data_IF_783508328764
#
_entry.id   IF_783508328764
#
_cell.length_a   1.000
_cell.length_b   1.000
_cell.length_c   1.000
_cell.angle_alpha   90.00
_cell.angle_beta   90.00
_cell.angle_gamma   90.00
#
_symmetry.space_group_name_H-M   'P 1'
#
loop_
_entity.id
_entity.type
_entity.pdbx_description
1 polymer ?
#
# COMPACT_ATOMS: atom_id res chain seq x y z
N UNK A 1 -38.54 11.43 36.28
CA UNK A 1 -38.17 13.45 36.11
C UNK A 1 -36.79 14.19 35.07
N UNK A 2 -36.97 14.72 34.29
CA UNK A 2 -36.50 15.40 33.90
C UNK A 2 -34.73 15.13 33.41
N UNK A 3 -34.13 15.06 32.75
CA UNK A 3 -33.69 15.84 31.69
C UNK A 3 -32.39 16.95 32.08
N UNK A 4 -31.39 16.54 31.50
CA UNK A 4 -30.10 17.58 30.92
C UNK A 4 -28.92 16.87 30.11
N UNK A 5 -29.27 17.52 28.77
CA UNK A 5 -28.90 18.28 27.90
C UNK A 5 -27.32 18.34 28.02
N UNK A 6 -27.64 18.42 26.27
CA UNK A 6 -26.06 18.39 25.60
C UNK A 6 -24.88 19.76 25.89
N UNK A 7 -23.89 19.45 25.61
CA UNK A 7 -23.20 20.37 25.03
C UNK A 7 -22.03 19.97 23.94
N UNK A 8 -22.17 20.40 23.22
CA UNK A 8 -21.49 20.18 21.52
C UNK A 8 -20.78 21.38 21.23
N UNK A 9 -19.32 21.28 21.45
CA UNK A 9 -18.44 22.08 20.79
C UNK A 9 -18.01 22.16 19.35
N UNK A 10 -18.30 22.99 18.39
CA UNK A 10 -18.09 23.21 17.28
C UNK A 10 -17.02 24.06 17.76
N UNK A 11 -15.74 23.80 17.33
CA UNK A 11 -14.92 24.80 16.79
C UNK A 11 -14.77 24.55 15.60
N UNK A 12 -14.02 25.80 14.75
CA UNK A 12 -14.38 26.00 13.67
C UNK A 12 -13.49 27.16 12.93
N UNK A 13 -13.03 27.02 12.11
CA UNK A 13 -11.65 27.77 11.18
C UNK A 13 -10.45 27.13 11.19
N UNK A 14 -9.62 27.43 10.22
CA UNK A 14 -9.05 28.02 9.11
C UNK A 14 -8.49 27.66 8.17
N UNK A 15 -8.51 28.21 6.76
CA UNK A 15 -8.41 27.42 5.61
C UNK A 15 -6.93 28.65 5.91
N UNK A 16 -5.65 28.09 4.84
CA UNK A 16 -4.85 28.46 4.24
C UNK A 16 -4.28 27.55 3.64
N UNK A 17 -3.65 26.96 2.38
CA UNK A 17 -4.03 27.85 1.52
C UNK A 17 -2.91 27.43 0.15
N UNK A 18 -3.68 27.89 -1.11
CA UNK A 18 -3.40 26.76 -2.52
C UNK A 18 -1.43 27.62 -2.62
N UNK A 19 -0.53 26.84 -2.70
CA UNK A 19 0.63 27.03 -3.13
C UNK A 19 1.00 26.31 -4.88
N UNK A 20 0.53 26.75 -5.81
CA UNK A 20 0.97 25.93 -7.34
C UNK A 20 1.99 26.75 -7.66
N UNK A 21 3.17 26.73 -7.40
CA UNK A 21 4.62 26.78 -8.18
C UNK A 21 4.47 26.49 -9.74
N UNK A 22 4.22 27.30 -10.76
CA UNK A 22 4.67 27.54 -11.67
C UNK A 22 5.71 26.87 -12.52
N UNK A 23 5.11 26.65 -13.69
CA UNK A 23 6.39 26.49 -15.25
C UNK A 23 7.43 26.79 -14.99
N UNK A 24 8.41 26.16 -15.62
CA UNK A 24 9.31 26.28 -16.51
C UNK A 24 9.33 26.11 -17.53
N UNK A 25 9.79 27.25 -18.69
CA UNK A 25 9.56 27.33 -20.26
C UNK A 25 10.96 27.11 -20.74
N UNK A 26 10.75 26.68 -22.15
CA UNK A 26 11.91 27.00 -23.60
C UNK A 26 12.73 25.34 -23.40
N UNK A 27 13.16 24.99 -24.16
CA UNK A 27 13.18 25.19 -25.72
C UNK A 27 12.75 24.15 -26.97
N UNK A 28 12.10 25.25 -28.08
CA UNK A 28 11.76 24.69 -29.34
C UNK A 28 12.78 24.58 -29.97
N UNK A 29 12.80 23.93 -31.60
CA UNK A 29 13.37 23.04 -32.13
C UNK A 29 14.90 22.99 -32.68
N UNK A 30 15.85 22.17 -32.88
CA UNK A 30 16.39 22.59 -34.14
C UNK A 30 16.38 21.39 -35.26
N UNK A 31 15.84 21.30 -36.13
CA UNK A 31 15.86 20.50 -37.26
C UNK A 31 16.81 20.44 -38.28
N UNK A 32 18.02 19.72 -38.54
CA UNK A 32 18.79 18.88 -39.28
C UNK A 32 18.98 17.75 -39.89
N UNK A 33 18.92 17.44 -41.23
CA UNK A 33 18.93 16.15 -41.93
C UNK A 33 20.00 15.59 -41.73
N UNK A 34 19.96 14.19 -41.97
CA UNK A 34 20.65 13.39 -42.87
C UNK A 34 21.37 11.91 -42.20
N UNK A 35 20.94 10.95 -42.50
CA UNK A 35 21.77 9.32 -43.39
C UNK A 35 22.45 8.59 -42.01
N UNK A 36 22.04 7.59 -42.38
CA UNK A 36 22.86 6.11 -42.37
C UNK A 36 22.72 5.33 -40.81
N UNK A 37 21.98 4.60 -41.38
CA UNK A 37 21.89 3.12 -40.99
C UNK A 37 23.29 2.53 -39.59
N UNK A 38 22.04 1.43 -39.15
CA UNK A 38 22.32 0.30 -38.16
C UNK A 38 22.55 0.63 -36.60
N UNK A 39 21.37 0.28 -36.29
CA UNK A 39 21.24 -0.05 -34.71
C UNK A 39 19.87 -0.37 -34.40
N UNK A 40 19.07 -1.21 -34.82
CA UNK A 40 18.18 -1.64 -33.94
C UNK A 40 17.99 -1.27 -32.33
N UNK A 41 18.02 -0.61 -32.17
CA UNK A 41 17.95 0.21 -30.79
C UNK A 41 16.73 -0.78 -30.63
N UNK A 42 16.35 -2.36 -29.76
CA UNK A 42 15.68 -3.08 -28.97
C UNK A 42 15.65 -2.54 -27.54
N UNK A 43 14.83 -1.58 -27.47
CA UNK A 43 13.96 -1.02 -26.27
C UNK A 43 13.16 -1.84 -26.16
N UNK A 44 13.06 -3.19 -26.25
CA UNK A 44 12.43 -4.05 -25.41
C UNK A 44 12.01 -3.50 -24.10
N UNK A 45 10.62 -3.13 -23.94
CA UNK A 45 10.08 -2.88 -22.73
C UNK A 45 10.74 -3.35 -21.62
N UNK A 46 11.75 -3.50 -20.98
CA UNK A 46 12.14 -4.12 -19.52
C UNK A 46 10.98 -3.76 -18.30
N UNK A 47 9.92 -5.25 -19.01
CA UNK A 47 8.95 -4.89 -17.48
C UNK A 47 9.88 -4.66 -15.82
N UNK A 48 9.58 -3.56 -15.66
CA UNK A 48 9.85 -3.45 -14.65
C UNK A 48 9.30 -3.91 -13.40
N UNK A 49 9.39 -5.63 -13.29
CA UNK A 49 8.92 -6.61 -12.66
C UNK A 49 9.99 -6.16 -11.44
N UNK A 50 9.61 -6.10 -10.49
CA UNK A 50 10.16 -6.00 -9.34
C UNK A 50 11.07 -7.46 -8.84
N UNK A 51 12.51 -6.94 -8.90
CA UNK A 51 13.66 -7.99 -8.49
C UNK A 51 12.93 -8.40 -7.10
N UNK A 52 13.88 -9.77 -6.77
CA UNK A 52 13.81 -10.70 -5.32
C UNK A 52 13.88 -9.64 -4.30
N UNK A 53 14.61 -8.86 -3.91
CA UNK A 53 15.38 -8.07 -3.32
C UNK A 53 14.10 -6.74 -2.95
N UNK A 54 13.51 -6.45 -3.69
CA UNK A 54 12.69 -5.50 -3.40
C UNK A 54 11.24 -5.95 -3.51
N UNK A 55 10.66 -7.09 -3.57
CA UNK A 55 10.07 -8.00 -3.35
C UNK A 55 10.24 -8.51 -1.68
N UNK A 56 11.49 -9.12 -1.27
CA UNK A 56 11.31 -9.12 0.15
C UNK A 56 11.27 -8.03 1.05
N UNK A 57 11.75 -6.87 0.61
CA UNK A 57 11.72 -5.64 1.47
C UNK A 57 10.29 -5.07 1.47
N UNK A 58 9.70 -5.39 0.35
CA UNK A 58 7.71 -5.26 0.47
C UNK A 58 7.48 -6.33 1.54
N UNK A 59 7.59 -7.24 1.41
CA UNK A 59 6.99 -8.26 2.53
C UNK A 59 7.35 -8.09 3.58
N UNK A 60 8.79 -7.68 4.17
CA UNK A 60 8.93 -7.17 5.23
C UNK A 60 8.45 -6.34 5.75
N UNK A 61 8.34 -5.15 5.18
CA UNK A 61 7.65 -4.32 5.37
C UNK A 61 5.92 -3.96 6.00
N UNK A 62 5.40 -5.06 4.86
CA UNK A 62 3.96 -5.39 5.12
C UNK A 62 3.89 -6.21 7.12
N UNK A 63 4.90 -6.90 6.80
CA UNK A 63 4.72 -7.47 8.22
C UNK A 63 5.19 -6.96 9.30
N UNK A 64 6.40 -5.85 9.39
CA UNK A 64 6.40 -4.53 10.24
C UNK A 64 5.15 -3.73 10.38
N UNK A 65 4.69 -3.19 9.37
CA UNK A 65 3.04 -2.32 9.23
C UNK A 65 1.86 -3.17 10.03
N UNK A 66 1.99 -4.10 9.82
CA UNK A 66 1.12 -5.36 10.43
C UNK A 66 1.07 -5.13 11.88
N UNK A 67 2.15 -5.26 12.43
CA UNK A 67 2.86 -5.26 13.67
C UNK A 67 2.52 -4.22 14.44
N UNK A 68 2.78 -2.86 13.76
CA UNK A 68 2.46 -1.79 14.20
C UNK A 68 0.80 -0.95 14.15
N UNK A 69 0.49 -1.95 13.10
CA UNK A 69 -0.92 -1.37 13.19
C UNK A 69 -1.27 -2.24 14.36
N UNK A 70 -1.13 -3.05 14.52
CA UNK A 70 -1.94 -3.65 16.34
C UNK A 70 -1.37 -3.11 17.06
N UNK A 71 -0.24 -2.85 17.06
CA UNK A 71 0.41 -1.90 17.83
C UNK A 71 -0.55 -0.66 18.24
N UNK A 72 -1.06 0.33 17.15
CA UNK A 72 -1.71 0.94 17.47
C UNK A 72 -3.21 1.02 17.76
N UNK A 73 -4.07 0.08 17.04
CA UNK A 73 -5.31 -0.42 17.68
C UNK A 73 -5.18 -0.96 18.93
N UNK A 74 -4.00 -1.23 19.70
CA UNK A 74 -4.30 -1.88 21.08
C UNK A 74 -4.17 -0.48 21.99
N UNK A 75 -3.82 0.28 21.29
CA UNK A 75 -3.70 1.79 22.45
C UNK A 75 -5.13 2.22 21.72
N UNK A 76 -5.92 2.11 20.68
CA UNK A 76 -7.11 2.68 20.16
C UNK A 76 -6.95 3.94 18.98
N UNK A 77 -5.98 3.43 18.80
CA UNK A 77 -5.60 4.53 17.67
C UNK A 77 -5.90 4.30 16.20
N UNK A 78 -6.92 3.83 16.20
CA UNK A 78 -7.54 3.43 14.51
C UNK A 78 -7.14 4.26 13.57
N UNK A 79 -7.39 5.92 13.68
CA UNK A 79 -6.44 6.77 12.71
C UNK A 79 -5.57 6.58 12.24
N UNK A 80 -4.57 6.47 12.97
CA UNK A 80 -3.07 5.98 12.98
C UNK A 80 -2.98 4.93 12.06
N UNK A 81 -3.79 3.41 12.83
CA UNK A 81 -3.93 2.39 11.84
C UNK A 81 -4.67 2.29 10.71
N UNK A 82 -5.21 2.97 10.59
CA UNK A 82 -6.02 2.73 8.98
C UNK A 82 -5.10 3.84 8.37
N UNK A 83 -4.57 5.21 8.14
CA UNK A 83 -3.42 5.39 7.50
C UNK A 83 -2.33 4.94 7.16
N UNK A 84 -1.50 4.12 8.06
CA UNK A 84 -0.72 3.06 8.23
C UNK A 84 -1.03 2.03 7.20
N UNK A 85 -2.31 1.56 7.24
CA UNK A 85 -2.50 0.37 5.76
C UNK A 85 -2.63 0.89 4.84
N UNK A 86 -3.53 1.77 4.65
CA UNK A 86 -3.71 2.67 3.36
C UNK A 86 -2.36 2.26 2.43
N UNK A 87 -0.95 2.90 3.25
CA UNK A 87 0.19 3.22 2.81
C UNK A 87 0.88 1.66 2.58
N UNK A 88 0.52 1.06 3.45
CA UNK A 88 1.02 0.20 2.83
C UNK A 88 0.54 -0.90 2.02
N UNK A 89 -0.38 -0.86 2.07
CA UNK A 89 -1.59 -1.54 0.75
C UNK A 89 -1.18 -1.81 -0.48
N UNK A 90 -1.12 0.13 -0.66
CA UNK A 90 -0.78 0.20 -1.89
C UNK A 90 0.36 -0.53 -2.24
N UNK A 91 1.83 -0.52 -1.79
CA UNK A 91 2.82 -0.81 -2.06
C UNK A 91 2.75 -2.63 -2.41
N UNK A 92 2.36 -3.00 -1.51
CA UNK A 92 1.88 -4.72 -1.52
C UNK A 92 1.66 -5.00 -2.93
N UNK A 93 -0.21 -3.93 -2.87
CA UNK A 93 -1.04 -4.28 -4.28
C UNK A 93 -0.25 -4.02 -5.33
N UNK A 94 0.84 -3.28 -5.38
CA UNK A 94 1.61 -3.69 -6.88
C UNK A 94 3.15 -3.82 -6.85
N UNK A 95 3.74 -4.13 -5.89
CA UNK A 95 4.80 -5.37 -6.15
C UNK A 95 4.63 -6.40 -5.97
N UNK A 96 4.07 -6.87 -5.03
CA UNK A 96 3.71 -8.37 -4.21
C UNK A 96 2.43 -9.28 -5.00
N UNK A 97 1.29 -8.59 -5.41
CA UNK A 97 0.02 -9.38 -5.42
C UNK A 97 0.06 -10.22 -6.92
N UNK A 98 0.99 -8.92 -8.17
CA UNK A 98 1.07 -9.81 -9.18
C UNK A 98 1.91 -10.65 -9.37
N UNK A 99 2.89 -10.93 -8.83
CA UNK A 99 3.79 -11.84 -8.91
C UNK A 99 3.44 -12.88 -8.10
N UNK A 100 2.47 -12.89 -6.97
CA UNK A 100 1.84 -14.21 -6.55
C UNK A 100 0.42 -14.91 -7.52
N UNK A 101 -0.22 -14.00 -8.18
CA UNK A 101 -0.94 -14.07 -9.10
C UNK A 101 -0.34 -14.95 -10.41
N UNK A 102 0.55 -14.19 -10.56
CA UNK A 102 1.28 -15.08 -12.18
C UNK A 102 1.41 -16.36 -11.39
N UNK A 103 1.83 -17.56 -9.93
CA UNK A 103 1.94 -18.08 -9.68
C UNK A 103 1.41 -19.02 -9.15
N UNK A 104 0.17 -18.50 -8.44
CA UNK A 104 -1.04 -19.31 -8.22
C UNK A 104 -1.95 -17.87 -7.40
N UNK A 105 -3.21 -17.92 -8.47
CA UNK A 105 -4.40 -17.33 -8.28
C UNK A 105 -5.27 -17.69 -7.44
N UNK A 106 -5.51 -18.68 -6.70
CA UNK A 106 -6.05 -18.42 -5.59
C UNK A 106 -5.56 -18.09 -4.25
N UNK A 107 -4.22 -18.45 -3.86
CA UNK A 107 -3.64 -17.69 -3.10
C UNK A 107 -3.55 -16.49 -3.55
N UNK A 108 -3.59 -15.59 -4.50
CA UNK A 108 -3.95 -14.14 -4.73
C UNK A 108 -5.53 -13.84 -4.06
N UNK A 109 -6.21 -14.04 -4.82
CA UNK A 109 -7.44 -14.20 -4.09
C UNK A 109 -7.93 -14.11 -2.52
N UNK A 110 -7.25 -15.06 -1.95
CA UNK A 110 -7.11 -15.31 -0.75
C UNK A 110 -6.51 -14.37 0.57
N UNK A 111 -5.57 -13.72 0.02
CA UNK A 111 -4.34 -12.48 -0.26
C UNK A 111 -5.37 -11.42 0.22
N UNK A 112 -5.93 -10.83 -1.21
CA UNK A 112 -6.90 -10.04 -1.25
C UNK A 112 -8.09 -9.68 -0.14
N UNK A 113 -8.88 -11.18 -0.36
CA UNK A 113 -10.05 -10.82 0.40
C UNK A 113 -10.08 -10.58 1.89
N UNK A 114 -8.24 -11.38 2.59
CA UNK A 114 -8.12 -11.21 3.74
C UNK A 114 -7.30 -9.45 4.33
N UNK A 115 -7.14 -8.63 3.16
CA UNK A 115 -6.42 -7.14 3.49
C UNK A 115 -7.82 -6.81 3.33
N UNK A 116 -8.68 -6.83 2.20
CA UNK A 116 -10.54 -6.38 2.72
C UNK A 116 -10.63 -6.59 3.60
N UNK A 117 -10.84 -7.42 4.09
CA UNK A 117 -11.49 -7.87 5.43
C UNK A 117 -10.81 -6.87 7.15
N UNK A 118 -9.10 -6.75 6.59
CA UNK A 118 -8.47 -6.01 7.27
C UNK A 118 -8.75 -4.91 7.76
N UNK A 119 -8.64 -4.02 6.37
CA UNK A 119 -10.06 -2.74 6.05
C UNK A 119 -11.01 -2.40 6.83
N UNK A 120 -12.48 -3.52 6.64
CA UNK A 120 -12.99 -3.13 6.79
C UNK A 120 -13.33 -3.42 8.36
N UNK A 121 -12.15 -4.09 9.12
CA UNK A 121 -12.03 -4.11 10.19
C UNK A 121 -11.45 -2.77 11.17
N UNK A 122 -10.42 -2.37 10.50
CA UNK A 122 -10.08 -1.19 10.91
C UNK A 122 -11.26 0.26 10.96
N UNK A 123 -12.04 0.34 9.95
CA UNK A 123 -13.28 1.32 9.41
C UNK A 123 -14.61 0.85 10.59
N UNK A 124 -14.39 -0.55 10.91
CA UNK A 124 -15.23 -0.65 12.11
C UNK A 124 -14.74 -0.40 13.55
N UNK A 125 -13.70 0.15 13.94
CA UNK A 125 -13.09 0.51 14.64
C UNK A 125 -13.28 -0.66 16.16
N UNK A 126 -13.42 -1.88 15.67
CA UNK A 126 -13.61 -3.11 16.50
C UNK A 126 -12.19 -3.95 16.44
N UNK A 127 -11.62 -3.42 18.09
CA UNK A 127 -10.33 -3.96 18.32
C UNK A 127 -10.16 -5.27 18.02
N UNK A 128 -11.16 -5.81 18.69
CA UNK A 128 -11.17 -8.08 18.26
C UNK A 128 -11.22 -7.98 16.70
N UNK A 129 -11.95 -7.05 16.32
CA UNK A 129 -12.35 -7.91 14.95
C UNK A 129 -11.02 -7.88 14.19
N UNK A 130 -10.46 -6.08 14.47
CA UNK A 130 -9.10 -5.98 14.03
C UNK A 130 -7.65 -6.75 14.30
N UNK A 131 -7.51 -7.76 15.32
CA UNK A 131 -6.69 -7.91 15.75
C UNK A 131 -7.14 -9.61 15.52
N UNK A 132 -7.98 -10.01 14.57
CA UNK A 132 -8.67 -11.27 14.50
C UNK A 132 -7.81 -11.14 12.52
N UNK A 133 -8.08 -10.05 12.29
CA UNK A 133 -8.10 -9.78 10.69
C UNK A 133 -6.25 -9.87 10.66
N UNK A 134 -5.68 -8.96 11.44
CA UNK A 134 -4.37 -8.53 11.39
C UNK A 134 -3.82 -10.51 11.01
N UNK A 135 -4.22 -11.18 12.46
CA UNK A 135 -3.68 -12.01 12.16
C UNK A 135 -3.85 -13.08 11.09
N UNK A 136 -5.07 -13.36 10.35
CA UNK A 136 -5.26 -13.71 8.88
C UNK A 136 -4.49 -13.17 7.86
N UNK A 137 -3.90 -11.91 7.54
CA UNK A 137 -3.44 -11.39 6.77
C UNK A 137 -2.09 -11.59 6.70
N UNK A 138 -1.27 -11.91 8.14
CA UNK A 138 -0.03 -12.55 8.32
C UNK A 138 -0.02 -14.08 7.87
N UNK A 139 -0.90 -14.60 7.86
CA UNK A 139 -0.74 -15.68 7.52
C UNK A 139 -0.96 -15.90 6.24
N UNK A 140 -1.70 -15.33 5.56
CA UNK A 140 -1.74 -15.11 4.42
C UNK A 140 -0.64 -14.05 3.70
N UNK A 141 0.47 -13.28 4.23
CA UNK A 141 1.78 -13.15 3.76
C UNK A 141 2.57 -13.91 3.76
N UNK A 142 2.50 -15.21 4.89
CA UNK A 142 3.13 -16.34 4.98
C UNK A 142 2.74 -17.02 3.64
N UNK A 143 1.33 -17.38 3.00
CA UNK A 143 1.44 -18.02 1.86
C UNK A 143 2.35 -17.00 0.88
N UNK A 144 2.09 -15.98 0.41
CA UNK A 144 2.85 -15.52 -0.43
C UNK A 144 4.49 -15.64 -0.88
N UNK A 145 5.02 -15.25 0.82
CA UNK A 145 6.52 -15.87 1.10
C UNK A 145 6.64 -17.08 0.09
N UNK A 146 5.87 -18.45 0.68
CA UNK A 146 5.93 -19.67 0.13
C UNK A 146 5.54 -19.91 -1.54
N UNK A 147 4.76 -18.89 -1.92
CA UNK A 147 4.61 -19.22 -3.76
C UNK A 147 5.39 -18.42 -4.03
N UNK A 148 6.26 -17.42 -3.63
CA UNK A 148 7.04 -16.35 -4.66
C UNK A 148 8.16 -17.46 -4.03
N UNK A 149 8.40 -18.27 -3.64
CA UNK A 149 9.68 -18.79 -2.86
C UNK A 149 11.03 -17.79 -2.69
N UNK A 150 10.88 -16.74 -1.89
CA UNK A 150 11.32 -15.96 -1.41
C UNK A 150 11.68 -16.14 0.51
N UNK A 151 12.75 -15.61 0.82
CA UNK A 151 13.40 -15.78 2.28
C UNK A 151 13.01 -14.80 3.21
N UNK A 152 12.37 -14.44 3.76
CA UNK A 152 11.67 -12.74 5.16
C UNK A 152 12.38 -13.64 6.40
N UNK A 153 13.32 -12.40 7.04
CA UNK A 153 13.49 -12.22 8.26
C UNK A 153 12.33 -11.42 9.40
N UNK A 154 11.76 -13.01 9.87
CA UNK A 154 10.16 -12.19 10.56
C UNK A 154 11.13 -11.83 11.96
#
# INVERSE_FOLDING_TARGET
MMKAKNLITISLVLLFGLGQTGCSTSQQPTQDHSHEAGATHDHSDQSNAPTNTQKEKAIQDEFNGLAKIETDVNKGDFQSAEKLFEQLHEEFHSAILPAVKEKNATVYDDIHDKFDSLEEALHSQDKNKTISAIKTSRDSLNQAVKVLGISVKQ
#
